data_IF_327315007377
#
_entry.id   IF_327315007377
#
_cell.length_a   1.000
_cell.length_b   1.000
_cell.length_c   1.000
_cell.angle_alpha   90.00
_cell.angle_beta   90.00
_cell.angle_gamma   90.00
#
_symmetry.space_group_name_H-M   'P 1'
#
loop_
_entity.id
_entity.type
_entity.pdbx_description
1 polymer ?
#
# COMPACT_ATOMS: atom_id res chain seq x y z
N UNK A 1 10.44 -26.61 7.67
CA UNK A 1 10.32 -25.97 8.97
C UNK A 1 9.29 -24.42 8.56
N UNK A 2 8.26 -24.74 8.23
CA UNK A 2 7.18 -23.48 8.14
C UNK A 2 6.95 -22.06 9.35
N UNK A 3 7.79 -22.52 10.61
CA UNK A 3 7.71 -21.13 11.41
C UNK A 3 8.63 -20.12 10.99
N UNK A 4 8.25 -18.83 10.78
CA UNK A 4 9.63 -17.90 10.98
C UNK A 4 8.88 -16.75 11.63
N UNK A 5 9.58 -16.03 11.75
CA UNK A 5 9.49 -14.81 12.53
C UNK A 5 9.61 -13.77 11.83
N UNK A 6 8.20 -12.62 11.95
CA UNK A 6 8.39 -11.28 10.97
C UNK A 6 9.60 -10.47 11.65
N UNK A 7 10.15 -9.66 10.88
CA UNK A 7 12.00 -9.59 10.98
C UNK A 7 11.83 -7.92 11.57
N UNK A 8 10.79 -7.31 12.52
CA UNK A 8 10.44 -6.12 13.04
C UNK A 8 9.80 -6.42 14.49
N UNK A 9 9.11 -6.89 14.61
CA UNK A 9 8.32 -7.28 15.78
C UNK A 9 8.68 -8.46 16.35
N UNK A 10 9.07 -9.24 15.29
CA UNK A 10 9.32 -10.75 16.34
C UNK A 10 8.36 -11.73 16.56
N UNK A 11 6.87 -11.35 15.89
CA UNK A 11 5.70 -12.01 15.70
C UNK A 11 6.09 -13.50 14.90
N UNK A 12 5.29 -14.50 15.25
CA UNK A 12 5.55 -15.40 14.58
C UNK A 12 4.48 -15.41 13.46
N UNK A 13 5.43 -16.00 11.97
CA UNK A 13 4.67 -16.38 10.48
C UNK A 13 4.08 -17.69 10.17
N UNK A 14 3.28 -18.32 9.82
CA UNK A 14 3.14 -19.44 9.52
C UNK A 14 2.82 -19.24 7.91
N UNK A 15 3.80 -20.04 7.64
CA UNK A 15 3.76 -20.19 5.95
C UNK A 15 3.18 -21.10 5.40
N UNK A 16 2.17 -21.40 5.11
CA UNK A 16 1.08 -22.61 4.23
C UNK A 16 1.50 -22.37 2.62
N UNK A 17 2.50 -23.51 2.06
CA UNK A 17 2.10 -23.80 0.83
C UNK A 17 1.37 -24.87 0.75
N UNK A 18 0.89 -24.84 -0.58
CA UNK A 18 -0.21 -25.67 -1.49
C UNK A 18 0.74 -26.34 -2.57
N UNK A 19 1.17 -27.65 -3.02
CA UNK A 19 1.25 -28.26 -4.35
C UNK A 19 0.28 -28.82 -4.86
N UNK A 20 0.12 -28.29 -5.86
CA UNK A 20 -1.41 -29.14 -7.05
C UNK A 20 -2.31 -28.91 -5.91
N UNK A 21 -2.77 -27.99 -5.44
CA UNK A 21 -4.19 -28.40 -4.48
C UNK A 21 -5.66 -28.73 -5.65
N UNK A 22 -6.68 -29.39 -5.05
CA UNK A 22 -7.71 -29.72 -5.67
C UNK A 22 -8.47 -28.31 -5.81
N UNK A 23 -9.20 -27.86 -6.76
CA UNK A 23 -9.89 -26.91 -6.95
C UNK A 23 -10.84 -27.02 -5.75
N UNK A 24 -11.58 -26.13 -4.66
CA UNK A 24 -12.84 -26.12 -4.17
C UNK A 24 -12.43 -25.73 -2.75
N UNK A 25 -13.55 -25.50 -1.67
CA UNK A 25 -13.70 -24.88 -0.55
C UNK A 25 -12.77 -25.41 0.65
N UNK A 26 -11.68 -24.65 0.90
CA UNK A 26 -10.43 -25.06 1.80
C UNK A 26 -11.26 -24.30 3.18
N UNK A 27 -11.00 -25.13 4.48
CA UNK A 27 -11.30 -24.43 5.50
C UNK A 27 -9.95 -24.42 6.59
N UNK A 28 -9.30 -23.62 7.28
CA UNK A 28 -8.23 -23.27 7.70
C UNK A 28 -8.93 -22.74 8.86
N UNK A 29 -8.66 -23.49 10.17
CA UNK A 29 -8.50 -23.30 11.33
C UNK A 29 -7.59 -23.01 12.02
N UNK A 30 -8.06 -21.54 12.69
CA UNK A 30 -6.55 -21.05 13.88
C UNK A 30 -7.46 -21.44 15.41
N UNK A 31 -6.28 -21.90 16.21
CA UNK A 31 -6.62 -22.03 17.56
C UNK A 31 -5.39 -21.56 18.25
N UNK A 32 -5.37 -20.65 19.65
CA UNK A 32 -4.93 -20.26 20.40
C UNK A 32 -4.91 -21.51 21.64
N UNK A 33 -3.79 -21.96 21.89
CA UNK A 33 -3.53 -23.06 23.09
C UNK A 33 -3.56 -22.20 24.45
N UNK A 34 -3.16 -21.13 24.71
CA UNK A 34 -2.98 -20.35 25.48
C UNK A 34 -4.29 -19.64 25.71
N UNK A 35 -4.33 -18.88 27.38
CA UNK A 35 -5.52 -18.12 27.62
C UNK A 35 -5.59 -16.64 27.12
N UNK A 36 -4.14 -16.52 26.61
CA UNK A 36 -4.61 -14.95 26.34
C UNK A 36 -5.29 -14.64 25.10
N UNK A 37 -6.03 -13.23 25.46
CA UNK A 37 -6.76 -12.67 23.76
C UNK A 37 -5.46 -12.82 23.06
N UNK A 38 -5.76 -13.06 21.44
CA UNK A 38 -5.25 -12.80 20.24
C UNK A 38 -5.59 -12.54 19.36
N UNK A 39 -5.31 -12.10 18.45
CA UNK A 39 -5.62 -11.50 16.85
C UNK A 39 -4.48 -11.69 15.46
N UNK A 40 -5.32 -12.09 14.47
CA UNK A 40 -4.08 -12.78 13.25
C UNK A 40 -4.79 -12.24 12.00
N UNK A 41 -3.62 -12.04 11.48
CA UNK A 41 -4.26 -11.81 10.08
C UNK A 41 -3.79 -12.62 9.00
N UNK A 42 -4.37 -12.67 8.01
CA UNK A 42 -4.06 -13.99 6.69
C UNK A 42 -4.54 -13.52 5.57
N UNK A 43 -2.92 -13.35 4.37
CA UNK A 43 -2.87 -12.69 3.30
C UNK A 43 -2.60 -14.17 2.19
N UNK A 44 -3.73 -13.56 1.03
CA UNK A 44 -3.13 -14.51 -0.14
C UNK A 44 -2.00 -13.80 -0.74
N UNK A 45 -1.67 -14.41 -2.22
CA UNK A 45 -0.51 -13.66 -2.61
C UNK A 45 -0.72 -12.81 -3.52
N UNK A 46 -0.52 -11.29 -3.63
CA UNK A 46 -1.59 -10.25 -4.43
C UNK A 46 -0.87 -10.61 -6.06
N UNK A 47 -1.46 -9.88 -6.76
CA UNK A 47 -1.84 -10.09 -8.53
C UNK A 47 -1.81 -11.29 -8.74
N UNK A 48 -0.83 -11.45 -10.15
CA UNK A 48 -0.97 -12.36 -10.91
C UNK A 48 -0.54 -13.70 -10.69
N UNK A 49 -0.23 -13.86 -9.21
CA UNK A 49 0.95 -15.08 -8.28
C UNK A 49 -0.31 -16.30 -7.92
N UNK A 50 -1.66 -16.34 -7.84
CA UNK A 50 -2.66 -17.19 -8.02
C UNK A 50 -3.88 -16.61 -8.99
N UNK A 51 -4.74 -17.88 -9.05
CA UNK A 51 -5.92 -17.06 -9.80
C UNK A 51 -6.68 -16.30 -9.60
N UNK A 52 -7.89 -15.67 -9.61
CA UNK A 52 -8.86 -14.93 -9.98
C UNK A 52 -10.09 -15.61 -8.97
N UNK A 53 -9.73 -16.89 -8.75
CA UNK A 53 -10.97 -17.69 -8.21
C UNK A 53 -10.20 -17.97 -6.92
N UNK A 54 -9.02 -17.84 -6.44
CA UNK A 54 -8.40 -17.77 -5.39
C UNK A 54 -8.90 -17.13 -4.29
N UNK A 55 -9.65 -16.46 -3.29
CA UNK A 55 -9.79 -15.63 -2.49
C UNK A 55 -10.75 -16.20 -1.20
N UNK A 56 -9.98 -15.45 -0.06
CA UNK A 56 -11.59 -15.86 1.11
C UNK A 56 -12.77 -15.37 0.68
N UNK A 57 -13.25 -16.68 1.31
CA UNK A 57 -14.81 -16.30 1.19
C UNK A 57 -15.60 -14.99 2.13
N UNK A 58 -15.00 -14.31 2.62
CA UNK A 58 -14.91 -13.50 3.97
C UNK A 58 -13.43 -12.64 4.48
N UNK A 59 -13.62 -11.65 3.08
CA UNK A 59 -11.80 -10.67 3.37
C UNK A 59 -12.38 -9.22 4.03
N UNK A 60 -11.34 -9.29 4.44
CA UNK A 60 -11.80 -7.75 5.05
C UNK A 60 -10.54 -6.57 4.23
N UNK A 61 -11.45 -5.58 3.86
CA UNK A 61 -10.56 -4.96 2.87
C UNK A 61 -9.84 -4.00 3.60
N UNK A 62 -9.52 -3.86 4.65
CA UNK A 62 -9.20 -2.77 5.48
C UNK A 62 -7.38 -2.96 5.73
N UNK A 63 -7.01 -4.14 5.73
CA UNK A 63 -5.38 -4.13 6.10
C UNK A 63 -4.79 -4.85 4.35
N UNK A 64 -4.54 -4.27 3.64
CA UNK A 64 -4.29 -4.96 1.97
C UNK A 64 -3.19 -4.03 1.85
N UNK A 65 -2.52 -3.03 2.26
CA UNK A 65 -1.51 -2.42 1.94
C UNK A 65 -0.12 -3.42 1.77
N UNK A 66 0.36 -3.63 0.78
CA UNK A 66 1.33 -4.03 -0.05
C UNK A 66 3.11 -3.97 1.01
N UNK A 67 3.56 -5.14 1.11
CA UNK A 67 4.99 -4.67 1.58
C UNK A 67 5.86 -4.11 0.85
N UNK A 68 6.35 -3.32 0.82
CA UNK A 68 7.11 -2.59 1.98
C UNK A 68 6.52 -1.08 2.15
N UNK A 69 5.31 -0.85 1.65
CA UNK A 69 4.53 0.12 1.89
C UNK A 69 3.68 -0.03 3.45
N UNK A 70 3.84 -0.88 3.86
CA UNK A 70 3.28 -0.53 5.31
C UNK A 70 4.58 -0.37 6.29
N UNK A 71 5.58 -0.18 6.08
CA UNK A 71 6.61 0.45 7.05
C UNK A 71 5.87 2.40 7.14
N UNK A 72 6.84 2.51 8.25
CA UNK A 72 6.48 3.91 9.41
C UNK A 72 7.44 4.71 8.36
N UNK A 73 8.12 4.21 7.62
CA UNK A 73 9.11 5.79 7.09
C UNK A 73 9.53 5.97 5.72
N UNK A 74 8.01 4.93 5.48
CA UNK A 74 7.98 5.07 3.49
C UNK A 74 7.17 5.76 3.58
N UNK A 75 6.78 7.20 2.04
CA UNK A 75 6.15 7.99 2.19
C UNK A 75 5.06 6.39 1.44
N UNK A 76 3.83 6.29 1.22
CA UNK A 76 2.51 5.44 0.85
C UNK A 76 1.96 6.20 0.05
N UNK A 77 1.42 5.67 -1.54
CA UNK A 77 0.60 6.03 -1.85
C UNK A 77 -0.29 5.49 -2.53
N UNK A 78 -1.44 5.86 -2.30
CA UNK A 78 -2.88 5.02 -2.82
C UNK A 78 -3.54 5.99 -4.79
N UNK A 79 -4.46 5.34 -5.19
CA UNK A 79 -4.11 6.04 -6.49
C UNK A 79 -5.95 6.41 -6.44
N UNK A 80 -6.17 7.50 -6.69
CA UNK A 80 -7.29 8.10 -7.32
C UNK A 80 -7.29 8.42 -8.62
N UNK A 81 -8.43 8.49 -9.21
CA UNK A 81 -8.94 9.11 -10.23
C UNK A 81 -9.12 10.76 -10.74
N UNK A 82 -7.97 11.16 -11.31
CA UNK A 82 -8.10 12.49 -11.10
C UNK A 82 -9.28 13.21 -12.00
N UNK A 83 -10.41 12.38 -12.83
CA UNK A 83 -11.20 12.99 -13.32
C UNK A 83 -12.30 13.28 -12.70
N UNK A 84 -12.82 12.09 -11.20
CA UNK A 84 -13.63 12.54 -10.81
C UNK A 84 -13.53 12.09 -9.22
N UNK A 85 -12.46 12.67 -8.50
CA UNK A 85 -12.03 12.57 -7.46
C UNK A 85 -12.70 11.39 -6.53
N UNK A 86 -12.33 10.11 -7.16
CA UNK A 86 -12.53 8.38 -6.29
C UNK A 86 -11.65 7.96 -6.53
N UNK A 87 -11.48 7.34 -5.35
CA UNK A 87 -10.34 6.42 -5.29
C UNK A 87 -10.27 5.01 -6.28
N UNK A 88 -9.59 4.50 -6.56
CA UNK A 88 -9.25 3.29 -7.02
C UNK A 88 -9.66 2.28 -6.11
N UNK A 89 -10.78 1.32 -6.73
CA UNK A 89 -11.23 0.05 -5.95
C UNK A 89 -10.14 -0.80 -5.33
N UNK A 90 -9.10 -0.94 -6.60
CA UNK A 90 -8.08 -1.90 -6.72
C UNK A 90 -6.89 -1.40 -5.55
N UNK A 91 -6.78 0.12 -5.17
CA UNK A 91 -6.28 0.21 -4.13
C UNK A 91 -5.94 -0.03 -2.96
N UNK A 92 -4.79 -0.43 -2.31
CA UNK A 92 -4.66 -1.55 -0.74
C UNK A 92 -5.12 0.17 -0.30
N UNK A 93 -5.75 -0.30 0.86
CA UNK A 93 -6.22 0.05 1.91
C UNK A 93 -5.78 -0.13 3.45
N UNK A 94 -5.15 0.70 4.13
CA UNK A 94 -4.93 0.48 5.80
C UNK A 94 -6.07 0.16 6.63
N UNK A 95 -5.97 -0.45 7.62
CA UNK A 95 -3.97 -0.17 8.41
C UNK A 95 -3.55 -1.03 7.86
N UNK A 96 -2.26 -0.74 8.78
CA UNK A 96 -1.14 -1.66 8.97
C UNK A 96 -1.52 -3.10 9.77
N UNK A 97 -0.89 -3.90 10.05
CA UNK A 97 -1.04 -5.32 10.75
C UNK A 97 -0.58 -4.38 12.11
N UNK A 98 -0.04 -3.61 12.59
CA UNK A 98 0.50 -2.98 13.44
C UNK A 98 -1.02 -1.59 13.55
N UNK A 99 -1.69 -1.31 13.21
CA UNK A 99 -2.72 -0.14 13.26
C UNK A 99 -2.17 0.66 12.64
N UNK A 100 -1.59 0.86 12.15
CA UNK A 100 -0.90 2.45 11.56
C UNK A 100 -1.68 2.92 10.15
N UNK A 101 -2.16 4.10 10.42
CA UNK A 101 -2.88 4.77 8.84
C UNK A 101 -2.05 4.45 7.98
N UNK A 102 -2.22 4.26 6.95
CA UNK A 102 -1.90 4.04 5.48
C UNK A 102 -2.71 4.32 4.75
N UNK A 103 -2.58 4.40 3.23
CA UNK A 103 -1.74 5.04 2.67
C UNK A 103 -1.29 6.66 3.47
N UNK A 104 -0.10 7.36 3.09
CA UNK A 104 0.00 8.63 3.74
C UNK A 104 -0.56 9.47 2.67
N UNK A 105 -0.73 9.80 1.84
CA UNK A 105 -1.70 10.33 0.38
C UNK A 105 -2.32 9.70 -0.82
N UNK A 106 -2.87 9.89 -0.99
CA UNK A 106 -3.58 10.10 -2.95
C UNK A 106 -2.96 10.58 -3.72
N UNK A 107 -2.63 10.18 -4.82
CA UNK A 107 -1.94 10.63 -5.89
C UNK A 107 -2.93 10.59 -7.48
N UNK A 108 -3.01 11.34 -8.40
CA UNK A 108 -3.51 10.57 -9.85
C UNK A 108 -2.99 9.29 -10.67
N UNK A 109 -4.25 8.50 -10.77
CA UNK A 109 -3.35 6.87 -10.47
C UNK A 109 -4.24 6.40 -11.79
N UNK A 110 -5.17 6.89 -12.87
CA UNK A 110 -6.22 6.24 -13.50
C UNK A 110 -5.72 6.68 -15.08
N UNK A 111 -5.68 5.91 -15.98
CA UNK A 111 -5.26 6.24 -17.23
C UNK A 111 -4.21 7.10 -17.74
N UNK A 112 -3.24 7.07 -16.66
CA UNK A 112 -2.23 8.13 -17.09
C UNK A 112 -1.56 7.82 -18.15
N UNK A 113 -1.32 8.79 -18.95
CA UNK A 113 -0.08 8.47 -19.96
C UNK A 113 0.76 8.60 -19.79
N UNK A 114 1.97 7.02 -19.95
CA UNK A 114 3.47 6.83 -20.09
C UNK A 114 4.35 6.42 -21.00
N UNK A 115 5.13 6.75 -21.27
CA UNK A 115 6.06 5.70 -21.87
C UNK A 115 6.07 4.15 -21.87
N UNK A 116 6.03 3.55 -22.83
CA UNK A 116 6.11 2.03 -22.70
C UNK A 116 7.85 1.78 -23.96
N UNK A 117 7.83 0.61 -23.88
CA UNK A 117 9.56 -0.13 -24.78
C UNK A 117 9.30 0.27 -26.32
N UNK A 118 9.87 0.67 -27.18
CA UNK A 118 9.67 0.80 -28.60
C UNK A 118 9.07 2.47 -29.25
N UNK A 119 9.52 3.05 -28.46
CA UNK A 119 9.20 4.59 -28.47
C UNK A 119 7.77 4.35 -28.40
N UNK A 120 6.66 4.05 -27.83
CA UNK A 120 5.49 4.59 -28.10
C UNK A 120 4.82 4.88 -26.50
N UNK A 121 3.18 5.67 -26.70
CA UNK A 121 2.99 5.92 -25.31
C UNK A 121 1.80 5.03 -25.14
N UNK A 122 1.50 4.89 -23.86
CA UNK A 122 0.07 4.11 -23.22
C UNK A 122 -0.47 4.59 -22.18
N UNK A 123 -1.55 4.29 -21.77
CA UNK A 123 -2.08 4.12 -20.23
C UNK A 123 -1.76 3.32 -19.21
N UNK A 124 -1.35 3.86 -18.07
CA UNK A 124 -1.06 3.28 -17.01
C UNK A 124 -2.12 3.35 -16.10
N UNK A 125 -2.75 2.49 -15.45
CA UNK A 125 -3.96 2.48 -14.12
C UNK A 125 -3.04 1.57 -12.45
N UNK A 126 -3.70 2.07 -11.45
CA UNK A 126 -2.83 1.99 -10.44
C UNK A 126 -2.10 2.50 -9.56
N UNK A 127 -1.69 1.83 -8.09
CA UNK A 127 -0.74 2.61 -7.55
C UNK A 127 0.82 2.49 -7.66
N UNK A 128 1.04 1.92 -8.51
CA UNK A 128 2.20 2.04 -9.45
C UNK A 128 2.82 3.75 -9.87
N UNK A 129 1.47 3.69 -10.69
CA UNK A 129 1.53 5.31 -11.33
C UNK A 129 1.41 6.37 -10.61
N UNK A 130 0.67 6.24 -9.32
CA UNK A 130 0.45 7.35 -8.63
C UNK A 130 1.88 7.75 -8.01
N UNK A 131 2.54 6.33 -7.01
CA UNK A 131 3.86 6.34 -6.65
C UNK A 131 4.99 6.80 -7.86
N UNK A 132 4.98 6.43 -9.30
CA UNK A 132 5.65 7.10 -9.73
C UNK A 132 5.18 9.21 -10.12
N UNK A 133 4.00 9.12 -10.54
CA UNK A 133 3.88 10.72 -10.42
C UNK A 133 4.38 11.31 -9.04
N UNK A 134 3.92 10.56 -7.79
CA UNK A 134 5.12 11.38 -6.29
C UNK A 134 5.86 11.71 -6.26
N UNK A 135 7.21 10.34 -6.65
CA UNK A 135 8.37 10.05 -7.08
C UNK A 135 9.04 11.63 -7.41
N UNK A 136 8.09 11.63 -8.85
CA UNK A 136 8.99 12.82 -9.55
C UNK A 136 8.24 14.46 -9.26
N UNK A 137 7.31 14.58 -7.91
CA UNK A 137 7.20 15.52 -7.23
C UNK A 137 8.39 15.70 -6.52
N UNK A 138 8.82 14.54 -5.19
CA UNK A 138 9.58 14.71 -4.67
C UNK A 138 11.05 15.12 -5.16
N UNK A 139 11.50 14.45 -6.55
CA UNK A 139 12.64 14.82 -7.11
C UNK A 139 12.64 16.65 -6.98
N UNK A 140 11.16 17.21 -7.62
CA UNK A 140 11.24 18.72 -7.54
C UNK A 140 11.58 18.99 -6.65
N UNK A 141 11.08 18.78 -5.04
CA UNK A 141 11.32 19.21 -3.91
C UNK A 141 13.06 18.95 -3.49
N UNK A 142 13.20 17.89 -3.87
CA UNK A 142 15.09 17.89 -3.51
C UNK A 142 15.34 18.73 -4.39
N UNK A 143 14.86 18.96 -5.46
CA UNK A 143 16.07 20.08 -6.34
C UNK A 143 15.81 21.62 -5.82
N UNK A 144 14.82 22.01 -5.15
CA UNK A 144 14.55 23.07 -4.90
C UNK A 144 15.27 23.39 -2.95
N UNK A 145 15.11 22.03 -2.58
CA UNK A 145 16.04 22.21 -1.55
C UNK A 145 17.35 22.17 -1.23
N UNK A 146 17.88 21.52 -2.10
CA UNK A 146 19.18 20.69 -1.73
C UNK A 146 20.04 21.54 -2.99
N UNK A 147 19.65 21.38 -4.46
CA UNK A 147 20.38 22.25 -5.55
C UNK A 147 20.68 23.48 -5.47
N UNK A 148 19.43 24.14 -5.28
CA UNK A 148 19.34 25.42 -5.54
C UNK A 148 19.32 25.97 -3.52
N UNK A 149 19.68 25.20 -2.61
CA UNK A 149 19.98 25.51 -1.47
C UNK A 149 18.97 26.47 -0.38
N UNK A 150 18.01 26.55 -1.01
CA UNK A 150 16.93 26.55 -0.13
C UNK A 150 16.65 26.13 1.45
N UNK A 151 16.79 24.86 1.63
CA UNK A 151 16.44 23.59 2.61
C UNK A 151 17.45 22.61 2.64
N UNK A 152 19.14 22.46 2.61
CA UNK A 152 19.53 22.13 2.50
C UNK A 152 19.72 21.12 3.55
N UNK A 153 19.53 21.10 4.57
CA UNK A 153 19.38 20.02 5.66
C UNK A 153 17.91 19.67 5.68
N UNK A 154 16.69 19.31 4.37
CA UNK A 154 15.70 18.56 4.79
C UNK A 154 16.20 16.73 4.63
N UNK A 155 15.71 16.04 5.36
CA UNK A 155 15.23 14.96 4.99
C UNK A 155 14.58 14.23 4.19
N UNK A 156 14.17 13.00 3.91
CA UNK A 156 13.61 12.34 3.49
C UNK A 156 12.12 12.00 3.97
N UNK A 157 12.44 12.48 5.65
CA UNK A 157 10.64 12.10 6.42
C UNK A 157 10.29 13.91 6.39
N UNK A 158 11.20 14.64 6.36
CA UNK A 158 10.97 16.24 6.50
C UNK A 158 10.02 16.19 5.25
N UNK A 159 11.04 15.83 3.88
CA UNK A 159 9.80 15.90 3.01
C UNK A 159 8.52 15.17 3.11
N UNK A 160 8.55 14.31 3.11
CA UNK A 160 7.46 13.40 3.67
C UNK A 160 6.11 14.26 4.03
N UNK A 161 6.65 14.66 5.27
CA UNK A 161 5.69 15.60 6.20
C UNK A 161 5.69 16.55 5.35
N UNK A 162 5.80 17.67 4.90
CA UNK A 162 5.25 18.83 4.01
C UNK A 162 4.71 18.20 3.04
N UNK A 163 4.71 17.21 2.33
CA UNK A 163 3.34 16.64 1.34
C UNK A 163 2.61 16.24 1.78
N UNK A 164 2.24 15.64 2.89
CA UNK A 164 1.19 14.97 3.74
C UNK A 164 0.70 16.32 4.42
N UNK A 165 1.37 17.32 4.96
CA UNK A 165 0.79 18.18 5.37
C UNK A 165 -0.11 19.34 4.68
N UNK A 166 0.62 19.45 3.18
CA UNK A 166 -0.12 20.40 1.90
C UNK A 166 -0.74 19.29 1.06
N UNK A 167 -0.95 18.54 1.29
CA UNK A 167 -2.00 17.68 0.69
C UNK A 167 -3.67 18.23 1.12
N UNK A 168 -3.93 17.71 -0.43
CA UNK A 168 -5.78 18.94 -0.70
C UNK A 168 -6.46 17.52 0.03
N UNK A 169 -7.65 17.98 1.59
CA UNK A 169 -8.66 17.24 1.81
C UNK A 169 -9.55 17.71 1.59
N UNK A 170 -10.64 16.83 0.78
CA UNK A 170 -12.50 17.03 1.06
C UNK A 170 -13.02 17.21 2.32
N UNK A 171 -13.63 17.78 2.66
CA UNK A 171 -14.89 17.88 4.12
C UNK A 171 -15.91 16.86 3.63
N UNK A 172 -15.64 16.18 3.13
CA UNK A 172 -16.34 14.96 2.96
C UNK A 172 -15.96 14.01 3.75
N UNK A 173 -14.65 13.70 4.46
CA UNK A 173 -14.41 12.80 4.90
C UNK A 173 -13.23 13.43 6.02
N UNK A 174 -13.01 12.40 7.20
CA UNK A 174 -12.16 12.61 8.14
C UNK A 174 -10.77 12.24 7.71
N UNK A 175 -9.80 13.28 8.34
CA UNK A 175 -8.12 13.06 7.84
C UNK A 175 -7.51 12.97 8.95
N UNK A 176 -6.29 11.91 9.47
CA UNK A 176 -6.45 11.46 8.49
C UNK A 176 -6.93 9.50 8.47
N UNK A 177 -7.43 9.26 6.80
CA UNK A 177 -8.43 7.76 7.34
C UNK A 177 -7.06 6.89 6.29
N UNK A 178 -8.00 5.76 6.74
CA UNK A 178 -7.15 4.36 6.00
C UNK A 178 -7.36 4.48 4.59
N UNK A 179 -7.91 4.96 3.53
CA UNK A 179 -8.21 5.12 2.22
C UNK A 179 -8.13 6.60 1.63
N UNK A 180 -7.53 7.54 2.19
CA UNK A 180 -7.18 8.60 1.25
C UNK A 180 -5.64 8.67 1.84
N UNK A 181 -5.38 8.50 2.79
CA UNK A 181 -4.55 8.74 4.18
C UNK A 181 -4.82 9.73 5.19
#
# INVERSE_FOLDING_TARGET
NNIAFESISGDPVILIRFENPVPGTWKLRVRNNENEPFSFHSWLPSGNLISDETFFLIGDPNTTITTPGNAISVLTVTAYNQYNNTILAESGRGYTRSGLIKPDIAAPGYQLTCAIPQAQYSTLTGTGSAAAHTAGIIAMIMEWAYTRGNFTAATGIQINRMIIREAQRSNLYVYPNNIWG
#
